data_IF_951485939623
#
_entry.id   IF_951485939623
#
_cell.length_a   1.000
_cell.length_b   1.000
_cell.length_c   1.000
_cell.angle_alpha   90.00
_cell.angle_beta   90.00
_cell.angle_gamma   90.00
#
_symmetry.space_group_name_H-M   'P 1'
#
loop_
_entity.id
_entity.type
_entity.pdbx_description
1 polymer ?
#
# COMPACT_ATOMS: atom_id res chain seq x y z
N UNK A 1 -8.96 31.95 -14.92
CA UNK A 1 -8.16 30.49 -14.09
C UNK A 1 -8.59 30.54 -12.44
N UNK A 2 -9.51 29.69 -12.30
CA UNK A 2 -9.72 29.10 -10.64
C UNK A 2 -8.51 28.99 -9.66
N UNK A 3 -8.92 30.10 -8.49
CA UNK A 3 -7.60 29.81 -7.74
C UNK A 3 -8.04 29.11 -6.78
N UNK A 4 -6.50 28.01 -6.57
CA UNK A 4 -6.48 27.22 -5.50
C UNK A 4 -6.27 27.47 -4.16
N UNK A 5 -7.54 27.57 -4.11
CA UNK A 5 -7.29 27.95 -2.20
C UNK A 5 -7.12 26.90 -1.45
N UNK A 6 -5.35 26.75 -0.84
CA UNK A 6 -5.57 25.34 -0.17
C UNK A 6 -3.55 25.22 -0.15
N UNK A 7 -3.32 25.54 -1.52
CA UNK A 7 -1.87 25.45 -1.84
C UNK A 7 -1.08 26.38 -1.02
N UNK A 8 0.00 26.47 -0.43
CA UNK A 8 0.80 26.99 0.38
C UNK A 8 1.81 27.50 -1.08
N UNK A 9 2.13 28.76 -1.35
CA UNK A 9 2.46 29.74 -2.76
C UNK A 9 4.13 29.55 -2.17
N UNK A 10 4.77 29.14 -0.98
CA UNK A 10 6.36 29.30 -0.34
C UNK A 10 6.22 27.94 0.64
N UNK A 11 6.80 26.92 -0.18
CA UNK A 11 7.18 26.14 0.79
C UNK A 11 8.99 26.52 1.35
N UNK A 12 9.14 26.30 2.22
CA UNK A 12 10.01 26.82 3.14
C UNK A 12 11.53 25.79 2.44
N UNK A 13 12.46 26.46 2.74
CA UNK A 13 13.41 25.60 2.21
C UNK A 13 13.68 24.44 3.70
N UNK A 14 13.53 24.53 4.37
CA UNK A 14 13.47 23.98 5.82
C UNK A 14 12.74 22.69 5.20
N UNK A 15 11.26 22.61 4.96
CA UNK A 15 10.13 21.84 4.80
C UNK A 15 10.53 20.74 3.64
N UNK A 16 11.16 21.23 2.38
CA UNK A 16 11.89 20.48 1.24
C UNK A 16 12.59 19.64 2.27
N UNK A 17 13.73 20.12 2.79
CA UNK A 17 14.82 19.39 3.51
C UNK A 17 13.98 18.70 4.62
N UNK A 18 13.04 18.15 5.11
CA UNK A 18 12.05 17.11 5.86
C UNK A 18 11.96 16.47 4.30
N UNK A 19 11.57 16.42 3.35
CA UNK A 19 11.32 15.50 1.96
C UNK A 19 12.77 15.40 1.29
N UNK A 20 13.32 14.46 2.55
CA UNK A 20 14.73 13.82 2.12
C UNK A 20 14.41 12.29 1.27
N UNK A 21 13.36 11.78 1.46
CA UNK A 21 13.55 10.24 0.78
C UNK A 21 12.10 10.60 0.56
N UNK A 22 11.92 11.61 -0.88
CA UNK A 22 10.89 10.72 -2.00
C UNK A 22 10.95 9.31 -3.05
N UNK A 23 12.49 9.26 -2.40
CA UNK A 23 12.61 7.61 -3.44
C UNK A 23 12.18 6.08 -2.88
N UNK A 24 11.63 6.36 -1.14
CA UNK A 24 11.24 5.13 -0.88
C UNK A 24 10.10 5.67 -0.18
N UNK A 25 9.43 5.39 -0.64
CA UNK A 25 7.32 4.90 -0.57
C UNK A 25 7.87 3.47 -0.43
N UNK A 26 8.18 3.10 0.95
CA UNK A 26 8.24 1.74 1.41
C UNK A 26 6.85 1.41 1.37
N UNK A 27 6.25 0.70 0.46
CA UNK A 27 5.00 0.53 0.46
C UNK A 27 4.92 -0.87 1.47
N UNK A 28 4.08 -0.99 2.13
CA UNK A 28 3.99 -1.95 3.34
C UNK A 28 3.37 -3.21 2.18
N UNK A 29 3.64 -4.51 3.52
CA UNK A 29 3.21 -5.83 2.77
C UNK A 29 1.99 -5.62 2.04
N UNK A 30 1.68 -6.62 0.58
CA UNK A 30 0.69 -6.35 -0.28
C UNK A 30 0.27 -7.62 -0.32
N UNK A 31 -1.13 -8.09 0.05
CA UNK A 31 -1.88 -9.04 0.18
C UNK A 31 -3.12 -9.21 -1.31
N UNK A 32 -2.13 -9.87 -2.18
CA UNK A 32 -3.42 -9.92 -3.36
C UNK A 32 -4.22 -11.42 -3.16
N UNK A 33 -5.70 -11.14 -3.47
CA UNK A 33 -6.66 -12.11 -2.88
C UNK A 33 -6.53 -13.34 -4.56
N UNK A 34 -6.11 -14.66 -3.77
CA UNK A 34 -6.25 -15.90 -5.07
C UNK A 34 -7.40 -16.07 -5.38
N UNK A 35 -7.60 -16.53 -6.94
CA UNK A 35 -8.68 -16.94 -7.71
C UNK A 35 -8.85 -18.38 -7.19
N UNK A 36 -8.69 -18.90 -6.23
CA UNK A 36 -9.18 -20.21 -5.75
C UNK A 36 -10.24 -19.90 -4.50
N UNK A 37 -11.04 -21.06 -4.91
CA UNK A 37 -11.62 -21.65 -3.68
C UNK A 37 -11.58 -22.55 -2.60
N UNK A 38 -11.26 -22.05 -1.54
CA UNK A 38 -10.21 -22.63 -0.57
C UNK A 38 -11.32 -23.10 0.71
N UNK A 39 -12.32 -22.95 0.52
CA UNK A 39 -13.11 -23.68 1.56
C UNK A 39 -14.79 -22.08 1.83
N UNK A 40 -14.93 -22.66 2.02
CA UNK A 40 -16.43 -21.85 2.97
C UNK A 40 -16.03 -21.57 3.68
N UNK A 41 -16.32 -19.48 3.79
CA UNK A 41 -16.23 -18.68 4.67
C UNK A 41 -14.37 -18.37 4.65
N UNK A 42 -14.04 -19.02 3.99
CA UNK A 42 -12.29 -18.61 3.81
C UNK A 42 -11.36 -18.52 2.35
N UNK A 43 -10.90 -17.33 2.33
CA UNK A 43 -9.76 -16.74 1.16
C UNK A 43 -8.43 -16.63 1.68
N UNK A 44 -7.62 -16.86 0.27
CA UNK A 44 -6.36 -17.01 0.14
C UNK A 44 -5.79 -15.77 0.19
N UNK A 45 -4.80 -15.27 0.13
CA UNK A 45 -4.03 -14.17 -0.14
C UNK A 45 -2.48 -14.77 -0.68
N UNK A 46 -2.38 -14.29 -1.62
CA UNK A 46 -0.62 -14.21 -2.14
C UNK A 46 0.19 -12.58 -1.36
N UNK A 47 1.05 -13.14 -0.68
CA UNK A 47 1.48 -12.18 0.31
C UNK A 47 3.22 -11.89 -0.25
N UNK A 48 3.10 -10.23 -0.92
CA UNK A 48 4.21 -9.99 -1.30
C UNK A 48 5.23 -8.84 -0.38
N UNK A 49 6.47 -8.59 -0.17
CA UNK A 49 7.14 -7.80 0.42
C UNK A 49 6.57 -6.13 0.10
N UNK A 50 5.95 -6.01 -0.58
CA UNK A 50 5.72 -4.72 -1.58
C UNK A 50 5.02 -4.52 -2.69
N UNK A 51 4.68 -3.71 -3.39
CA UNK A 51 3.94 -3.78 -4.73
C UNK A 51 4.73 -3.54 -5.65
N UNK A 52 5.09 -4.95 -6.43
CA UNK A 52 5.96 -4.99 -7.51
C UNK A 52 7.26 -6.08 -6.75
N UNK A 53 7.43 -5.96 -5.18
CA UNK A 53 8.56 -6.97 -5.07
C UNK A 53 8.53 -8.39 -5.38
N UNK A 54 9.19 -8.69 -3.74
CA UNK A 54 9.18 -10.44 -3.74
C UNK A 54 7.97 -11.26 -2.90
N UNK A 55 7.77 -11.93 -3.45
CA UNK A 55 6.68 -13.08 -2.93
C UNK A 55 7.36 -13.51 -1.83
N UNK A 56 6.65 -13.58 -0.97
CA UNK A 56 6.83 -14.03 0.54
C UNK A 56 6.04 -14.96 1.14
N UNK A 57 4.68 -15.32 0.51
CA UNK A 57 4.50 -17.00 0.87
C UNK A 57 2.73 -16.98 0.46
N UNK A 58 2.22 -17.25 1.41
CA UNK A 58 0.84 -17.65 1.26
C UNK A 58 -0.41 -17.65 2.41
N UNK A 59 -1.26 -16.85 2.72
CA UNK A 59 -2.04 -16.61 3.78
C UNK A 59 -3.52 -17.42 3.23
N UNK A 60 -4.17 -17.99 4.64
CA UNK A 60 -5.68 -17.96 4.34
C UNK A 60 -6.43 -18.00 5.47
N UNK A 61 -7.41 -17.01 5.46
CA UNK A 61 -7.97 -16.39 6.34
C UNK A 61 -9.38 -16.82 6.30
N UNK A 62 -9.85 -17.77 7.12
CA UNK A 62 -10.93 -18.20 7.51
C UNK A 62 -12.03 -17.54 8.94
N UNK A 63 -13.25 -16.96 8.47
CA UNK A 63 -14.34 -16.78 9.37
C UNK A 63 -15.07 -15.79 8.55
N UNK A 64 -16.43 -15.34 9.37
CA UNK A 64 -17.40 -14.43 8.36
C UNK A 64 -17.13 -13.31 8.01
N UNK A 65 -16.02 -12.47 8.07
CA UNK A 65 -15.62 -11.46 7.06
C UNK A 65 -14.70 -11.52 6.34
N UNK A 66 -14.55 -12.78 6.29
CA UNK A 66 -13.12 -13.51 4.96
C UNK A 66 -13.42 -13.06 3.54
#
# INVERSE_FOLDING_TARGET
MKKLTGMKKNFSSLENKQLKDLKTIQGGTCNIQSNVNVGENCVEYDVYDSPGGGYKGRITTCGPNA
#
